data_IF_528866632137
#
_entry.id   IF_528866632137
#
_cell.length_a   1.000
_cell.length_b   1.000
_cell.length_c   1.000
_cell.angle_alpha   90.00
_cell.angle_beta   90.00
_cell.angle_gamma   90.00
#
_symmetry.space_group_name_H-M   'P 1'
#
loop_
_entity.id
_entity.type
_entity.pdbx_description
1 polymer ?
#
# COMPACT_ATOMS: atom_id res chain seq x y z
N UNK A 1 26.20 -9.96 -1.71
CA UNK A 1 25.27 -9.06 -2.39
C UNK A 1 23.67 -10.24 -2.15
N UNK A 2 22.85 -10.33 -1.37
CA UNK A 2 22.06 -11.40 -1.83
C UNK A 2 21.16 -11.04 -3.09
N UNK A 3 20.85 -11.78 -4.24
CA UNK A 3 20.13 -11.47 -5.37
C UNK A 3 18.78 -10.81 -4.90
N UNK A 4 18.13 -9.41 -4.93
CA UNK A 4 16.86 -9.08 -4.60
C UNK A 4 16.26 -9.93 -6.18
N UNK A 5 15.62 -10.70 -5.64
CA UNK A 5 14.05 -11.96 -6.65
C UNK A 5 13.28 -11.27 -6.87
N UNK A 6 12.78 -11.16 -7.78
CA UNK A 6 10.96 -11.25 -7.72
C UNK A 6 10.19 -12.00 -6.80
N UNK A 7 9.22 -11.20 -6.13
CA UNK A 7 8.56 -11.94 -4.85
C UNK A 7 7.64 -12.80 -5.37
N UNK A 8 7.67 -13.58 -4.88
CA UNK A 8 6.09 -15.08 -5.03
C UNK A 8 5.14 -14.30 -4.98
N UNK A 9 3.87 -14.84 -5.83
CA UNK A 9 2.66 -14.34 -5.32
C UNK A 9 2.39 -14.85 -4.40
N UNK A 10 2.51 -15.71 -3.43
CA UNK A 10 1.83 -16.26 -2.31
C UNK A 10 2.26 -14.84 -1.40
N UNK A 11 3.81 -14.51 -1.32
CA UNK A 11 4.13 -13.57 -0.31
C UNK A 11 3.44 -12.17 -0.63
N UNK A 12 3.07 -11.82 -1.93
CA UNK A 12 2.33 -10.64 -2.08
C UNK A 12 1.12 -11.01 -1.75
N UNK A 13 0.33 -11.78 -1.96
CA UNK A 13 -1.11 -12.00 -1.82
C UNK A 13 -1.26 -11.68 -0.30
N UNK A 14 0.13 -12.54 0.66
CA UNK A 14 -0.30 -12.63 2.26
C UNK A 14 0.19 -11.07 2.63
N UNK A 15 0.92 -10.58 1.70
CA UNK A 15 1.12 -8.77 2.58
C UNK A 15 -0.23 -7.88 2.48
N UNK A 16 -1.02 -8.22 1.14
CA UNK A 16 -2.10 -7.75 0.85
C UNK A 16 -3.12 -7.99 1.55
N UNK A 17 -3.27 -9.08 2.03
CA UNK A 17 -4.05 -9.71 3.36
C UNK A 17 -4.25 -9.28 4.81
N UNK A 18 -2.54 -9.13 4.80
CA UNK A 18 -2.18 -8.23 6.07
C UNK A 18 -2.26 -6.91 6.12
N UNK A 19 -1.98 -6.14 4.87
CA UNK A 19 -2.24 -4.39 4.64
C UNK A 19 -4.20 -4.30 4.84
N UNK A 20 -4.78 -5.32 4.44
CA UNK A 20 -6.19 -4.75 4.65
C UNK A 20 -6.46 -5.23 5.93
N UNK A 21 -5.96 -5.56 6.76
CA UNK A 21 -6.48 -5.74 8.03
C UNK A 21 -6.09 -4.68 8.73
N UNK A 22 -4.92 -4.47 8.69
CA UNK A 22 -4.18 -3.43 9.04
C UNK A 22 -5.29 -2.23 8.64
N UNK A 23 -5.28 -2.04 7.46
CA UNK A 23 -6.20 -0.66 6.80
C UNK A 23 -7.82 -1.09 7.85
N UNK A 24 -8.35 -2.25 7.75
CA UNK A 24 -9.75 -2.20 8.49
C UNK A 24 -9.46 -2.09 9.91
N UNK A 25 -8.18 -2.69 10.46
CA UNK A 25 -8.60 -1.56 12.06
C UNK A 25 -7.72 -0.03 12.10
N UNK A 26 -7.28 0.39 11.15
CA UNK A 26 -6.47 1.83 11.11
C UNK A 26 -8.24 2.32 10.99
N UNK A 27 -9.05 2.05 9.85
CA UNK A 27 -10.31 2.42 9.61
C UNK A 27 -11.58 2.18 10.23
N UNK A 28 -11.34 1.74 11.41
CA UNK A 28 -12.50 1.46 12.99
C UNK A 28 -11.89 3.01 13.51
N UNK A 29 -11.12 3.00 13.41
CA UNK A 29 -10.57 3.79 14.98
C UNK A 29 -10.54 5.08 14.21
N UNK A 30 -9.65 5.33 13.19
CA UNK A 30 -10.05 6.63 12.36
C UNK A 30 -11.47 7.05 11.89
N UNK A 31 -12.56 6.68 11.57
CA UNK A 31 -13.58 6.85 11.83
C UNK A 31 -14.25 7.27 13.01
N UNK A 32 -14.03 6.90 14.02
CA UNK A 32 -14.48 6.80 15.80
C UNK A 32 -14.18 8.28 15.92
N UNK A 33 -12.97 8.71 15.80
CA UNK A 33 -12.02 10.06 15.99
C UNK A 33 -13.17 10.95 15.66
N UNK A 34 -13.02 11.46 14.30
CA UNK A 34 -13.97 12.19 13.57
C UNK A 34 -15.32 12.48 14.09
N UNK A 35 -15.88 11.08 14.14
CA UNK A 35 -17.35 11.00 14.40
C UNK A 35 -17.44 11.86 15.82
N UNK A 36 -16.89 11.21 17.08
CA UNK A 36 -16.84 11.82 17.98
C UNK A 36 -16.42 13.23 18.83
N UNK A 37 -15.36 13.76 17.90
CA UNK A 37 -15.28 15.19 17.80
C UNK A 37 -16.45 16.05 17.49
N UNK A 38 -16.84 15.63 15.87
CA UNK A 38 -17.68 16.62 15.53
C UNK A 38 -19.33 16.39 16.27
N UNK A 39 -19.49 15.09 16.83
CA UNK A 39 -20.70 14.85 17.39
C UNK A 39 -20.72 15.41 18.79
N UNK A 40 -19.74 15.19 19.57
CA UNK A 40 -19.55 15.51 20.98
C UNK A 40 -18.95 17.08 21.26
N UNK A 41 -18.21 17.51 20.57
CA UNK A 41 -17.23 19.39 20.40
C UNK A 41 -18.15 20.07 19.85
N UNK A 42 -18.63 19.76 18.30
CA UNK A 42 -19.04 20.80 17.43
C UNK A 42 -20.66 20.50 17.47
N UNK A 43 -21.09 19.53 17.53
CA UNK A 43 -22.73 19.28 17.97
C UNK A 43 -23.10 18.94 16.54
N UNK A 44 -22.56 18.83 14.99
CA UNK A 44 -22.24 18.80 14.03
C UNK A 44 -22.30 17.15 14.02
N UNK A 45 -23.06 16.22 12.68
CA UNK A 45 -22.59 14.97 12.30
C UNK A 45 -21.92 14.99 11.58
N UNK A 46 -21.20 14.62 10.78
CA UNK A 46 -20.25 14.79 9.97
C UNK A 46 -20.52 13.92 8.78
N UNK A 47 -20.61 14.81 7.71
CA UNK A 47 -21.36 13.70 6.32
C UNK A 47 -20.46 12.49 5.87
N UNK A 48 -21.29 11.36 5.58
CA UNK A 48 -20.29 10.48 4.95
C UNK A 48 -18.71 10.83 3.98
N UNK A 49 -19.12 11.58 3.08
CA UNK A 49 -18.19 11.77 1.95
C UNK A 49 -17.26 13.00 2.40
N UNK A 50 -17.58 13.46 3.98
CA UNK A 50 -16.57 13.95 4.51
C UNK A 50 -15.33 13.66 5.43
N UNK A 51 -15.96 12.34 5.49
CA UNK A 51 -15.36 10.88 6.39
C UNK A 51 -14.47 10.03 5.51
N UNK A 52 -15.01 9.73 4.49
CA UNK A 52 -14.28 9.02 3.14
C UNK A 52 -13.29 10.04 2.81
N UNK A 53 -13.19 11.08 2.77
CA UNK A 53 -12.20 12.47 2.10
C UNK A 53 -11.03 12.34 2.95
N UNK A 54 -11.15 12.36 4.31
CA UNK A 54 -10.33 12.70 5.61
C UNK A 54 -9.73 11.15 5.67
N UNK A 55 -10.67 10.05 5.15
CA UNK A 55 -10.07 8.58 5.50
C UNK A 55 -8.79 8.76 4.17
N UNK A 56 -9.39 9.05 3.13
CA UNK A 56 -8.62 8.60 1.43
C UNK A 56 -7.58 9.63 1.93
N UNK A 57 -7.53 10.86 2.24
CA UNK A 57 -6.33 11.89 2.20
C UNK A 57 -5.57 10.91 3.80
N UNK A 58 -5.58 10.91 4.80
CA UNK A 58 -4.66 9.88 6.12
C UNK A 58 -3.91 8.74 5.13
N UNK A 59 -5.10 7.85 4.68
CA UNK A 59 -4.27 6.98 4.22
C UNK A 59 -3.13 6.89 3.77
N UNK A 60 -3.47 7.88 2.45
CA UNK A 60 -2.71 8.78 1.31
C UNK A 60 -1.50 9.00 2.04
N UNK A 61 -1.35 10.07 2.88
CA UNK A 61 -0.30 10.10 3.73
C UNK A 61 0.43 9.30 3.97
N UNK A 62 -0.02 8.34 4.78
CA UNK A 62 0.57 6.97 5.14
C UNK A 62 1.20 6.39 4.31
N UNK A 63 0.77 6.24 3.47
CA UNK A 63 1.21 5.23 1.98
C UNK A 63 1.98 5.58 1.57
N UNK A 64 1.92 6.74 1.15
CA UNK A 64 2.97 7.78 0.13
C UNK A 64 4.38 7.66 1.11
N UNK A 65 3.69 8.06 2.58
CA UNK A 65 5.12 8.65 3.05
C UNK A 65 6.08 7.45 3.19
N UNK A 66 5.05 6.50 3.78
CA UNK A 66 5.62 4.85 3.81
C UNK A 66 6.74 4.32 2.40
N UNK A 67 6.00 4.41 1.45
CA UNK A 67 6.35 4.12 0.11
C UNK A 67 7.54 5.27 -0.23
N UNK A 68 7.95 6.55 -0.30
CA UNK A 68 8.78 7.40 -0.29
C UNK A 68 10.13 7.30 0.65
N UNK A 69 9.94 7.39 1.98
CA UNK A 69 10.76 7.50 2.81
C UNK A 69 11.10 6.22 2.99
N UNK A 70 10.55 5.04 3.35
CA UNK A 70 11.23 3.52 3.28
C UNK A 70 11.05 2.85 2.08
N UNK A 71 9.89 2.91 1.58
CA UNK A 71 10.01 1.67 0.44
C UNK A 71 9.35 0.78 0.48
N UNK A 72 8.77 0.57 1.72
CA UNK A 72 7.66 0.01 2.24
C UNK A 72 6.73 -0.10 3.49
N UNK A 73 5.74 -0.73 3.40
CA UNK A 73 4.67 -0.54 4.35
C UNK A 73 4.64 -1.30 5.47
N UNK A 74 4.18 -1.16 6.80
CA UNK A 74 4.23 -2.47 7.55
C UNK A 74 3.90 -3.50 7.58
N UNK A 75 3.08 -3.60 6.67
CA UNK A 75 2.61 -5.14 6.04
C UNK A 75 3.73 -5.92 5.00
N UNK A 76 4.28 -5.09 4.20
CA UNK A 76 5.64 -5.55 3.39
C UNK A 76 6.73 -5.11 4.35
N UNK A 77 7.02 -4.89 5.37
CA UNK A 77 8.16 -5.52 6.14
C UNK A 77 8.15 -6.84 7.15
N UNK A 78 6.69 -7.65 7.16
CA UNK A 78 6.85 -8.74 7.64
C UNK A 78 6.80 -9.78 6.78
N UNK A 79 6.79 -9.31 5.08
CA UNK A 79 6.88 -10.11 4.15
C UNK A 79 8.15 -10.20 3.68
N UNK A 80 9.25 -9.07 4.23
CA UNK A 80 10.50 -8.63 3.43
C UNK A 80 10.04 -8.45 1.94
N UNK A 81 9.26 -7.46 1.75
CA UNK A 81 8.88 -6.76 0.47
C UNK A 81 9.35 -5.42 0.18
N UNK A 82 9.78 -5.30 -0.75
CA UNK A 82 10.35 -3.60 -0.72
C UNK A 82 9.99 -3.49 -2.23
N UNK A 83 9.44 -2.06 -2.22
CA UNK A 83 8.77 -1.09 -3.14
C UNK A 83 9.64 -0.41 -3.78
N UNK A 84 10.25 -0.53 -5.20
CA UNK A 84 11.23 -0.13 -5.92
C UNK A 84 11.06 0.61 -7.40
N UNK A 85 11.55 1.29 -7.69
CA UNK A 85 11.22 2.00 -9.30
C UNK A 85 11.63 0.92 -10.14
N UNK A 86 10.81 0.40 -11.38
CA UNK A 86 11.16 -0.63 -12.12
C UNK A 86 12.23 -0.54 -12.96
N UNK A 87 12.80 0.80 -13.26
CA UNK A 87 13.95 0.90 -14.60
C UNK A 87 15.04 0.93 -13.11
N UNK A 88 14.93 1.89 -11.95
CA UNK A 88 16.21 2.15 -11.46
C UNK A 88 16.42 1.34 -10.50
N UNK A 89 15.58 0.47 -10.23
CA UNK A 89 15.35 -0.21 -8.40
C UNK A 89 16.01 0.55 -7.45
N UNK A 90 15.97 2.01 -7.33
CA UNK A 90 15.45 2.77 -6.50
C UNK A 90 14.37 3.32 -5.79
N UNK A 91 14.66 3.80 -4.85
CA UNK A 91 13.53 4.13 -3.62
C UNK A 91 12.47 4.55 -4.78
N UNK A 92 11.00 3.83 -4.67
CA UNK A 92 10.22 5.16 -5.76
C UNK A 92 10.02 6.44 -5.20
N UNK A 93 9.37 7.20 -6.63
CA UNK A 93 9.21 8.44 -6.95
C UNK A 93 8.27 9.06 -5.90
N UNK A 94 7.88 10.05 -5.58
CA UNK A 94 6.80 11.05 -4.97
C UNK A 94 5.32 10.53 -5.64
N UNK A 95 5.58 11.38 -6.96
CA UNK A 95 4.36 11.16 -7.80
C UNK A 95 3.84 9.55 -7.99
N UNK A 96 5.17 8.78 -8.01
CA UNK A 96 4.75 6.68 -8.43
C UNK A 96 4.16 6.57 -7.23
N UNK A 97 4.65 7.14 -6.14
CA UNK A 97 3.62 6.59 -4.96
C UNK A 97 2.37 7.12 -4.89
N UNK A 98 1.81 8.54 -5.44
CA UNK A 98 0.76 9.03 -5.24
C UNK A 98 0.23 8.38 -6.48
N UNK A 99 0.43 7.93 -7.78
CA UNK A 99 -0.44 7.46 -8.80
C UNK A 99 -0.75 5.88 -8.19
N UNK A 100 0.36 5.49 -7.91
CA UNK A 100 0.16 3.78 -7.22
C UNK A 100 -1.14 3.75 -6.01
N UNK A 101 -1.28 4.86 -5.10
CA UNK A 101 -2.25 5.21 -4.07
C UNK A 101 -3.51 5.44 -5.06
N UNK A 102 -4.11 6.12 -5.56
CA UNK A 102 -5.05 6.54 -6.37
C UNK A 102 -5.39 5.87 -7.07
N UNK A 103 -4.78 4.92 -8.26
CA UNK A 103 -5.41 3.65 -8.73
C UNK A 103 -5.54 2.48 -7.80
N UNK A 104 -4.66 2.42 -6.47
CA UNK A 104 -5.60 1.25 -5.47
C UNK A 104 -7.13 1.55 -5.43
N UNK A 105 -7.65 2.52 -4.97
CA UNK A 105 -8.34 2.98 -4.45
C UNK A 105 -9.68 2.45 -5.81
N UNK A 106 -9.24 2.41 -7.15
CA UNK A 106 -9.75 1.98 -8.27
C UNK A 106 -9.97 0.65 -8.19
N UNK A 107 -8.79 0.11 -8.53
CA UNK A 107 -8.21 -1.55 -8.55
C UNK A 107 -8.53 -2.45 -7.75
N UNK A 108 -8.47 -2.24 -6.17
CA UNK A 108 -8.75 -3.02 -5.24
C UNK A 108 -10.06 -3.35 -5.33
N UNK A 109 -11.72 -2.33 -5.12
CA UNK A 109 -13.23 -2.39 -4.99
C UNK A 109 -13.18 -3.16 -6.10
N UNK A 110 -12.50 -3.14 -7.47
CA UNK A 110 -13.08 -4.00 -8.67
C UNK A 110 -12.39 -5.07 -9.03
N UNK A 111 -11.18 -5.53 -7.82
CA UNK A 111 -10.58 -6.85 -7.94
C UNK A 111 -9.51 -6.61 -9.32
N UNK A 112 -9.44 -5.63 -10.28
CA UNK A 112 -8.88 -5.73 -11.17
C UNK A 112 -7.43 -5.78 -11.05
N UNK A 113 -6.84 -5.14 -9.53
CA UNK A 113 -5.53 -5.41 -9.33
C UNK A 113 -5.59 -6.90 -9.36
N UNK A 114 -6.24 -7.71 -8.73
CA UNK A 114 -5.81 -9.20 -8.81
C UNK A 114 -6.04 -10.16 -10.02
N UNK A 115 -6.84 -9.13 -10.43
CA UNK A 115 -7.43 -10.12 -11.83
C UNK A 115 -6.04 -10.31 -12.81
N UNK A 116 -5.64 -8.79 -13.03
CA UNK A 116 -4.44 -8.90 -14.00
C UNK A 116 -3.58 -9.41 -13.34
N UNK A 117 -3.23 -9.57 -12.43
CA UNK A 117 -1.76 -10.33 -12.11
C UNK A 117 -1.98 -11.87 -12.54
N UNK A 118 -2.75 -12.78 -13.24
CA UNK A 118 -2.98 -13.79 -13.58
C UNK A 118 -3.14 -13.37 -14.57
N UNK A 119 -2.99 -12.57 -15.40
CA UNK A 119 -2.64 -12.28 -17.29
C UNK A 119 -1.51 -11.62 -17.02
N UNK A 120 -1.02 -11.02 -16.58
CA UNK A 120 0.70 -10.19 -16.43
C UNK A 120 1.41 -11.52 -16.30
N UNK A 121 2.26 -11.26 -17.61
CA UNK A 121 3.64 -12.31 -17.67
C UNK A 121 4.45 -12.55 -16.17
N UNK A 122 4.86 -11.12 -15.72
CA UNK A 122 5.63 -10.60 -14.71
C UNK A 122 4.87 -11.01 -13.59
N UNK A 123 3.16 -11.34 -13.18
CA UNK A 123 2.54 -11.51 -12.29
C UNK A 123 2.71 -10.20 -11.09
N UNK A 124 2.94 -9.16 -11.75
CA UNK A 124 2.64 -7.53 -11.93
C UNK A 124 1.22 -7.19 -11.19
N UNK A 125 0.72 -6.51 -10.55
CA UNK A 125 -0.62 -6.05 -10.31
C UNK A 125 -0.63 -4.54 -11.10
N UNK A 126 -1.53 -4.23 -12.08
CA UNK A 126 -2.22 -3.25 -12.38
C UNK A 126 -1.33 -2.20 -11.93
N UNK A 127 -1.52 -1.54 -11.04
CA UNK A 127 -1.38 -0.24 -10.15
C UNK A 127 -0.15 -0.22 -9.90
N UNK A 128 0.60 -1.32 -9.99
CA UNK A 128 2.20 -1.52 -9.87
C UNK A 128 2.86 -1.17 -10.86
N UNK A 129 2.60 -1.69 -12.17
CA UNK A 129 2.96 -1.26 -13.94
C UNK A 129 2.60 -0.23 -13.88
N UNK A 130 1.43 0.30 -14.08
CA UNK A 130 1.24 2.11 -14.17
C UNK A 130 1.93 2.71 -13.77
N UNK A 131 2.47 2.25 -12.57
CA UNK A 131 2.96 3.38 -11.35
C UNK A 131 4.47 3.37 -12.20
N UNK A 132 5.18 2.39 -12.53
CA UNK A 132 6.04 2.16 -12.70
C UNK A 132 6.92 1.68 -11.81
N UNK A 133 6.06 0.99 -10.62
CA UNK A 133 7.14 0.16 -10.00
C UNK A 133 6.61 -1.26 -9.86
N UNK A 134 7.82 -1.96 -8.86
CA UNK A 134 7.79 -3.27 -8.83
C UNK A 134 7.88 -3.79 -7.44
N UNK A 135 7.50 -5.05 -6.66
CA UNK A 135 7.75 -5.42 -5.30
C UNK A 135 8.94 -6.48 -5.41
N UNK A 136 10.11 -6.25 -4.92
CA UNK A 136 11.14 -6.97 -4.71
C UNK A 136 10.61 -7.91 -3.09
N UNK A 137 11.78 -9.11 -3.52
CA UNK A 137 11.68 -9.87 -2.25
C UNK A 137 13.47 -9.31 -1.83
N UNK A 138 14.14 -9.69 -0.86
CA UNK A 138 15.47 -9.20 -0.22
C UNK A 138 14.97 -9.85 1.00
N UNK A 139 16.22 -11.20 1.21
CA UNK A 139 16.18 -12.24 2.11
C UNK A 139 17.05 -11.43 3.19
N UNK A 140 17.05 -12.13 4.51
CA UNK A 140 18.14 -11.59 5.68
C UNK A 140 19.58 -11.52 4.86
N UNK A 141 20.10 -11.00 5.27
CA UNK A 141 21.78 -11.30 5.11
C UNK A 141 22.48 -12.27 5.93
N UNK A 142 22.97 -13.35 5.35
CA UNK A 142 23.09 -14.53 6.11
C UNK A 142 24.26 -14.21 7.01
N UNK A 143 24.42 -13.89 8.38
CA UNK A 143 25.11 -13.29 8.96
C UNK A 143 26.69 -14.37 8.68
N UNK A 144 27.93 -14.05 9.02
CA UNK A 144 29.06 -14.74 8.30
C UNK A 144 29.17 -15.34 10.18
N UNK A 145 29.37 -16.47 10.19
CA UNK A 145 29.59 -17.10 11.11
C UNK A 145 30.78 -16.74 11.74
#
# INVERSE_FOLDING_TARGET
>A
MTVASIATRQRRLGSLLYEALVILALAIFLFLLPVALFSGVVRLMPGPGLLWLYLFILLGVYFVWCWVRAGQTLAMKTWRLWLVDARTSRRPRALQAIVRYGMGWICWPTGLALLWSFLDPDGQFLHDRIAGTRIIYEPKPVRPA
#
